data_IF_258485847876
#
_entry.id   IF_258485847876
#
_cell.length_a   1.000
_cell.length_b   1.000
_cell.length_c   1.000
_cell.angle_alpha   90.00
_cell.angle_beta   90.00
_cell.angle_gamma   90.00
#
_symmetry.space_group_name_H-M   'P 1'
#
loop_
_entity.id
_entity.type
_entity.pdbx_description
1 polymer ?
#
# COMPACT_ATOMS: atom_id res chain seq x y z
N UNK A 1 1.76 -8.73 15.22
CA UNK A 1 1.90 -7.65 14.40
C UNK A 1 3.31 -6.64 14.53
N UNK A 2 3.02 -6.05 15.70
CA UNK A 2 4.36 -5.19 16.52
C UNK A 2 5.43 -6.30 16.34
N UNK A 3 5.48 -7.66 16.77
CA UNK A 3 6.50 -8.22 17.40
C UNK A 3 6.72 -8.45 15.98
N UNK A 4 6.06 -9.10 15.10
CA UNK A 4 6.43 -9.53 13.97
C UNK A 4 7.60 -8.48 12.93
N UNK A 5 6.79 -7.32 12.78
CA UNK A 5 7.80 -5.59 12.74
C UNK A 5 9.30 -6.12 13.16
N UNK A 6 9.01 -6.34 14.78
CA UNK A 6 10.52 -6.05 15.51
C UNK A 6 11.03 -7.15 15.10
N UNK A 7 10.97 -8.37 14.70
CA UNK A 7 11.58 -9.51 14.88
C UNK A 7 12.22 -9.25 12.79
N UNK A 8 11.38 -8.97 12.30
CA UNK A 8 11.67 -8.60 10.47
C UNK A 8 12.97 -7.51 10.80
N UNK A 9 12.55 -6.42 11.72
CA UNK A 9 13.56 -5.42 11.56
C UNK A 9 15.22 -5.79 12.29
N UNK A 10 15.22 -6.86 13.42
CA UNK A 10 16.17 -7.56 14.05
C UNK A 10 16.72 -8.14 12.89
N UNK A 11 16.35 -8.94 12.20
CA UNK A 11 17.02 -9.57 10.74
C UNK A 11 17.82 -8.96 9.72
N UNK A 12 17.15 -7.78 9.55
CA UNK A 12 18.04 -6.77 8.76
C UNK A 12 18.42 -5.13 9.78
N UNK A 13 19.33 -5.43 10.47
CA UNK A 13 19.73 -4.60 11.43
C UNK A 13 20.44 -3.70 10.92
N UNK A 14 21.15 -4.40 9.96
CA UNK A 14 22.74 -3.78 8.98
C UNK A 14 22.13 -2.67 8.03
N UNK A 15 20.71 -2.96 7.66
CA UNK A 15 20.11 -1.82 6.98
C UNK A 15 20.19 -0.54 7.01
N UNK A 16 20.22 0.37 6.72
CA UNK A 16 20.39 1.74 6.79
C UNK A 16 18.72 2.05 7.43
N UNK A 17 18.55 3.15 8.16
CA UNK A 17 17.19 3.25 8.56
C UNK A 17 15.93 3.72 7.58
N UNK A 18 16.09 3.83 6.18
CA UNK A 18 15.63 4.49 5.14
C UNK A 18 14.74 2.86 4.94
N UNK A 19 16.19 2.00 4.63
CA UNK A 19 15.73 1.02 4.24
C UNK A 19 14.89 -0.01 5.38
N UNK A 20 14.95 0.27 6.84
CA UNK A 20 14.34 -0.37 8.10
C UNK A 20 12.83 -0.05 7.73
N UNK A 21 12.61 1.44 7.77
CA UNK A 21 11.48 2.44 7.87
C UNK A 21 10.61 1.88 6.06
N UNK A 22 11.47 1.30 5.56
CA UNK A 22 10.85 0.98 4.27
C UNK A 22 9.93 -0.37 4.21
N UNK A 23 11.09 -1.51 5.16
CA UNK A 23 10.36 -2.82 5.45
C UNK A 23 8.65 -2.81 6.25
N UNK A 24 9.27 -1.92 6.94
CA UNK A 24 7.45 -1.47 8.55
C UNK A 24 6.59 -0.94 6.60
N UNK A 25 6.46 -0.23 6.05
CA UNK A 25 5.63 0.43 5.14
C UNK A 25 5.04 -1.13 4.50
N UNK A 26 6.30 -1.84 3.85
CA UNK A 26 6.04 -3.23 2.62
C UNK A 26 4.91 -4.08 3.93
N UNK A 27 5.61 -4.24 4.78
CA UNK A 27 4.31 -5.17 6.10
C UNK A 27 2.93 -4.56 6.24
N UNK A 28 3.39 -3.30 5.81
CA UNK A 28 1.71 -2.49 6.68
C UNK A 28 0.81 -2.31 5.10
N UNK A 29 1.87 -2.30 4.25
CA UNK A 29 1.24 -2.56 2.70
C UNK A 29 0.12 -3.68 2.40
N UNK A 30 1.19 -5.11 2.81
CA UNK A 30 0.43 -6.07 3.05
C UNK A 30 -0.71 -6.53 3.62
N UNK A 31 -0.65 -5.81 4.97
CA UNK A 31 -1.94 -5.50 5.71
C UNK A 31 -3.34 -4.50 4.98
N UNK A 32 -2.88 -3.59 4.18
CA UNK A 32 -3.67 -2.59 3.64
C UNK A 32 -4.03 -3.73 2.43
N UNK A 33 -3.47 -4.44 1.55
CA UNK A 33 -4.20 -5.01 0.63
C UNK A 33 -5.36 -6.27 1.13
N UNK A 34 -4.64 -6.95 2.61
CA UNK A 34 -5.45 -8.14 2.96
C UNK A 34 -7.17 -7.16 3.32
N UNK A 35 -6.99 -6.14 4.10
CA UNK A 35 -7.75 -5.55 4.01
C UNK A 35 -8.92 -5.24 2.73
N UNK A 36 -8.42 -4.80 1.86
CA UNK A 36 -8.79 -4.27 0.40
C UNK A 36 -9.33 -5.51 -0.13
N UNK A 37 -9.04 -6.63 0.00
CA UNK A 37 -8.88 -7.64 -1.38
C UNK A 37 -10.33 -8.96 0.18
N UNK A 38 -10.10 -8.67 1.28
CA UNK A 38 -10.74 -9.50 2.07
C UNK A 38 -12.57 -8.75 2.20
N UNK A 39 -12.87 -7.56 1.49
CA UNK A 39 -14.22 -6.96 1.10
C UNK A 39 -14.85 -7.21 -0.31
N UNK A 40 -15.86 -7.26 -0.32
CA UNK A 40 -16.45 -7.65 -1.28
C UNK A 40 -16.40 -6.14 -2.05
N UNK A 41 -17.09 -5.16 -1.23
CA UNK A 41 -16.84 -3.54 -1.78
C UNK A 41 -15.78 -3.07 -2.33
N UNK A 42 -14.91 -3.53 -2.13
CA UNK A 42 -13.32 -2.96 -2.85
C UNK A 42 -12.39 -4.13 -3.60
N UNK A 43 -13.10 -5.51 -3.75
CA UNK A 43 -12.67 -6.30 -4.16
C UNK A 43 -12.35 -6.33 -5.89
N UNK A 44 -13.32 -5.43 -6.25
CA UNK A 44 -12.63 -4.94 -7.20
C UNK A 44 -11.91 -3.62 -7.50
N UNK A 45 -11.01 -3.30 -6.94
CA UNK A 45 -9.85 -2.29 -7.08
C UNK A 45 -8.71 -3.56 -7.71
N UNK A 46 -8.22 -2.32 -9.00
CA UNK A 46 -7.36 -3.48 -9.73
C UNK A 46 -5.90 -2.80 -8.74
N UNK A 47 -5.01 -3.05 -8.38
CA UNK A 47 -3.86 -2.81 -8.17
C UNK A 47 -3.13 -2.41 -9.17
N UNK A 48 -1.97 -1.26 -9.19
CA UNK A 48 -1.18 -1.03 -9.92
C UNK A 48 0.18 -0.09 -9.24
N UNK A 49 1.21 0.45 -10.62
CA UNK A 49 1.94 1.17 -10.35
C UNK A 49 3.72 0.12 -9.58
N UNK A 50 4.44 1.20 -9.07
CA UNK A 50 4.90 0.44 -8.89
C UNK A 50 5.24 -0.33 -7.51
N UNK A 51 4.32 -0.45 -6.27
CA UNK A 51 4.24 -1.23 -5.27
C UNK A 51 3.56 -2.75 -6.39
N UNK A 52 2.45 -2.91 -6.97
CA UNK A 52 2.40 -3.97 -7.58
C UNK A 52 3.41 -4.72 -7.81
N UNK A 53 4.39 -3.69 -8.84
CA UNK A 53 5.63 -4.18 -9.54
C UNK A 53 6.23 -5.33 -8.05
N UNK A 54 6.26 -4.85 -6.85
CA UNK A 54 6.99 -5.01 -5.66
C UNK A 54 6.30 -6.41 -5.42
N UNK A 55 5.27 -6.54 -5.03
CA UNK A 55 4.38 -7.17 -4.41
C UNK A 55 3.87 -8.58 -5.36
N UNK A 56 3.55 -8.48 -6.53
CA UNK A 56 3.03 -9.05 -7.42
C UNK A 56 4.07 -9.57 -8.42
N UNK A 57 5.30 -8.90 -8.71
CA UNK A 57 6.76 -9.63 -9.48
C UNK A 57 7.56 -9.45 -9.09
N UNK A 58 7.98 -9.59 -7.81
CA UNK A 58 9.12 -9.81 -6.80
C UNK A 58 9.99 -8.54 -7.14
N UNK A 59 9.92 -7.62 -7.86
CA UNK A 59 10.75 -6.77 -8.13
C UNK A 59 11.61 -6.25 -6.99
N UNK A 60 13.16 -5.85 -6.94
CA UNK A 60 14.11 -5.51 -5.77
C UNK A 60 13.71 -4.13 -5.61
N UNK A 61 12.81 -3.00 -5.48
CA UNK A 61 12.64 -1.59 -5.41
C UNK A 61 12.07 -1.58 -4.32
N UNK A 62 12.14 -0.07 -3.84
CA UNK A 62 11.52 0.46 -2.57
C UNK A 62 10.04 0.78 -2.49
N UNK A 63 8.91 0.36 -2.47
CA UNK A 63 7.73 0.51 -2.59
C UNK A 63 7.12 1.30 -1.44
N UNK A 64 6.55 2.69 -1.19
CA UNK A 64 5.64 3.44 -0.49
C UNK A 64 4.33 3.58 -0.70
N UNK A 65 3.79 3.63 -1.82
CA UNK A 65 1.94 3.46 -1.89
C UNK A 65 1.54 2.53 -2.55
N UNK A 66 0.23 2.72 -2.11
CA UNK A 66 -1.02 1.27 -2.76
C UNK A 66 -1.71 2.04 -3.66
N UNK A 67 -1.78 2.07 -5.20
CA UNK A 67 -2.31 2.76 -6.36
C UNK A 67 -3.64 1.78 -6.74
N UNK A 68 -4.46 1.92 -6.79
CA UNK A 68 -5.94 1.45 -7.40
C UNK A 68 -6.57 2.36 -8.22
N UNK A 69 -7.06 1.22 -9.62
CA UNK A 69 -7.94 1.62 -9.94
C UNK A 69 -9.25 1.41 -9.66
N UNK A 70 -10.61 2.22 -9.37
CA UNK A 70 -11.97 2.05 -9.56
C UNK A 70 -12.66 1.63 -10.44
N UNK A 71 -12.65 1.17 -11.50
CA UNK A 71 -13.33 0.54 -12.65
C UNK A 71 -14.87 0.84 -12.95
N UNK A 72 -15.17 0.37 -11.31
CA UNK A 72 -16.56 0.60 -11.21
C UNK A 72 -17.24 2.26 -10.84
N UNK A 73 -16.42 2.78 -10.13
CA UNK A 73 -16.56 4.21 -9.71
C UNK A 73 -17.36 4.39 -8.27
N UNK A 74 -17.74 2.93 -7.91
CA UNK A 74 -18.52 2.85 -6.33
C UNK A 74 -17.77 3.98 -5.38
N UNK A 75 -16.19 2.93 -5.35
CA UNK A 75 -14.95 3.56 -3.88
C UNK A 75 -15.39 4.65 -3.18
N UNK A 76 -15.98 4.84 -2.08
CA UNK A 76 -16.35 5.84 -0.99
C UNK A 76 -15.32 5.67 -0.23
N UNK A 77 -14.05 6.70 -0.68
CA UNK A 77 -12.50 7.57 0.34
C UNK A 77 -13.04 7.22 1.67
N UNK A 78 -14.22 8.22 2.21
CA UNK A 78 -14.31 8.13 3.30
C UNK A 78 -15.02 6.73 4.21
N UNK A 79 -15.58 5.95 3.53
CA UNK A 79 -15.90 4.57 4.06
C UNK A 79 -14.97 4.02 3.86
N UNK A 80 -13.64 3.71 3.10
CA UNK A 80 -12.23 3.16 2.96
C UNK A 80 -11.60 3.47 4.01
N UNK A 81 -11.36 5.01 4.23
CA UNK A 81 -10.93 5.45 5.64
C UNK A 81 -11.32 4.62 6.64
N UNK A 82 -12.73 4.90 6.77
CA UNK A 82 -13.10 4.52 8.55
C UNK A 82 -12.89 2.80 8.44
N UNK A 83 -13.13 2.50 7.84
CA UNK A 83 -12.76 0.83 7.40
C UNK A 83 -11.13 0.25 8.04
N UNK A 84 -10.42 1.16 7.14
CA UNK A 84 -9.07 0.94 7.30
C UNK A 84 -8.32 1.05 9.11
N UNK A 85 -8.91 2.38 9.69
CA UNK A 85 -9.13 2.77 10.83
C UNK A 85 -9.50 1.41 11.68
N UNK A 86 -10.67 1.15 11.54
CA UNK A 86 -11.30 -0.05 12.38
C UNK A 86 -10.57 -1.18 12.31
N UNK A 87 -10.34 -1.59 10.49
CA UNK A 87 -9.44 -2.63 10.85
C UNK A 87 -7.57 -2.99 11.58
N UNK A 88 -7.44 -1.66 11.61
CA UNK A 88 -5.87 -1.84 12.20
C UNK A 88 -6.50 -2.10 14.14
N UNK A 89 -7.04 -0.90 13.95
CA UNK A 89 -7.91 -1.67 15.53
C UNK A 89 -8.04 -2.59 15.81
N UNK A 90 -8.94 -3.04 15.52
CA UNK A 90 -9.75 -4.38 15.81
C UNK A 90 -9.02 -5.22 15.67
N UNK A 91 -8.43 -5.79 14.76
CA UNK A 91 -7.63 -6.70 14.51
C UNK A 91 -5.77 -6.76 14.96
N UNK A 92 -5.54 -5.73 15.26
CA UNK A 92 -4.41 -5.19 15.10
C UNK A 92 -3.86 -4.44 16.58
N UNK A 93 -4.74 -4.04 17.55
CA UNK A 93 -4.70 -2.67 18.34
C UNK A 93 -4.16 -1.66 18.17
N UNK A 94 -3.87 -1.33 17.03
CA UNK A 94 -3.42 -0.18 16.54
C UNK A 94 -4.32 1.25 16.34
N UNK A 95 -3.87 1.96 16.96
CA UNK A 95 -4.86 3.49 16.29
C UNK A 95 -4.38 4.38 15.42
N UNK A 96 -4.75 4.29 14.14
CA UNK A 96 -4.46 4.69 12.81
C UNK A 96 -4.80 5.85 12.96
N UNK A 97 -4.31 7.28 12.79
CA UNK A 97 -4.80 8.42 12.30
C UNK A 97 -5.15 8.18 10.27
N UNK A 98 -6.69 9.17 10.01
CA UNK A 98 -6.68 9.16 8.75
C UNK A 98 -6.54 10.52 8.23
N UNK A 99 -6.45 10.93 6.64
CA UNK A 99 -6.76 12.15 6.45
C UNK A 99 -6.91 11.74 4.54
N UNK A 100 -8.38 12.15 4.70
CA UNK A 100 -9.08 11.73 3.10
C UNK A 100 -8.15 12.96 2.43
N UNK A 101 -7.71 13.20 1.08
CA UNK A 101 -7.05 13.96 -0.20
C UNK A 101 -7.77 13.89 -0.79
N UNK A 102 -7.69 14.57 -2.50
CA UNK A 102 -8.45 14.02 -3.68
C UNK A 102 -7.43 12.48 -4.05
N UNK A 103 -8.38 12.35 -3.97
CA UNK A 103 -8.86 10.55 -4.66
C UNK A 103 -7.57 9.84 -3.71
N UNK A 104 -7.25 10.25 -2.44
CA UNK A 104 -6.37 9.29 -1.75
C UNK A 104 -6.60 9.49 -0.38
N UNK A 105 -6.42 8.52 0.91
CA UNK A 105 -6.52 8.41 2.19
C UNK A 105 -5.11 8.26 2.24
N UNK A 106 -4.65 8.99 3.40
CA UNK A 106 -3.29 8.57 4.12
C UNK A 106 -3.69 8.31 5.25
N UNK A 107 -3.11 7.04 5.69
CA UNK A 107 -2.86 6.31 6.91
C UNK A 107 -1.50 6.64 7.50
N UNK A 108 -1.77 7.08 9.21
CA UNK A 108 -0.91 7.63 10.16
C UNK A 108 -0.75 7.13 11.52
N UNK A 109 0.44 6.36 11.09
CA UNK A 109 0.77 5.17 11.77
C UNK A 109 1.93 5.56 13.01
N UNK A 110 1.58 6.05 14.29
CA UNK A 110 2.63 6.10 15.60
C UNK A 110 3.21 4.81 16.20
N UNK A 111 4.04 4.42 15.58
CA UNK A 111 4.75 3.30 15.49
C UNK A 111 6.51 3.41 15.39
N UNK A 112 7.14 4.45 15.20
CA UNK A 112 8.24 4.71 14.77
C UNK A 112 9.46 4.72 16.09
N UNK A 113 8.82 5.18 16.99
CA UNK A 113 9.22 5.20 18.57
C UNK A 113 9.30 4.09 19.07
N UNK A 114 7.87 3.19 18.96
CA UNK A 114 7.67 1.71 19.55
C UNK A 114 9.31 0.85 18.83
N UNK A 115 9.44 0.59 17.42
CA UNK A 115 10.46 0.52 17.05
C UNK A 115 12.07 0.86 17.05
N UNK A 116 12.03 1.49 17.46
CA UNK A 116 13.58 2.10 17.62
C UNK A 116 13.72 2.63 16.26
N UNK A 117 13.04 3.27 15.77
CA UNK A 117 13.19 3.87 14.13
C UNK A 117 13.06 5.36 13.81
N UNK A 118 12.74 6.03 14.94
CA UNK A 118 12.91 7.66 15.73
C UNK A 118 12.80 7.71 16.97
N UNK A 119 13.82 9.03 17.09
CA UNK A 119 13.58 9.29 18.55
C UNK A 119 12.98 10.62 18.41
N UNK A 120 12.62 11.63 19.83
CA UNK A 120 12.80 12.92 19.81
C UNK A 120 14.14 13.66 19.51
N UNK A 121 13.56 14.67 18.49
CA UNK A 121 12.57 15.35 18.35
C UNK A 121 11.62 15.25 16.83
N UNK A 122 12.02 14.29 16.39
CA UNK A 122 12.00 13.44 14.96
C UNK A 122 10.14 12.91 15.37
N UNK A 123 9.36 13.10 14.33
CA UNK A 123 7.94 12.87 13.83
C UNK A 123 7.81 11.16 14.51
N UNK A 124 6.77 10.09 15.33
CA UNK A 124 6.62 8.66 15.72
C UNK A 124 5.40 8.57 14.39
N UNK A 125 5.80 9.52 13.05
CA UNK A 125 4.75 9.14 12.16
C UNK A 125 5.12 7.68 11.06
N UNK A 126 5.05 7.05 10.66
CA UNK A 126 5.00 6.26 9.50
C UNK A 126 3.58 6.64 8.53
N UNK A 127 4.17 6.74 7.50
CA UNK A 127 2.58 6.79 6.41
C UNK A 127 2.80 6.14 5.63
N UNK A 128 1.49 5.23 5.43
CA UNK A 128 0.84 4.96 4.00
C UNK A 128 -0.46 5.32 3.37
N UNK A 129 0.18 5.79 1.79
CA UNK A 129 -0.93 6.74 1.02
C UNK A 129 -1.76 5.09 0.74
N UNK A 130 -3.17 5.31 0.13
CA UNK A 130 -3.75 4.54 -0.56
C UNK A 130 -4.54 5.16 -1.63
N UNK A 131 -4.50 5.61 -2.98
CA UNK A 131 -5.05 6.34 -3.71
C UNK A 131 -5.97 5.83 -4.63
N UNK A 132 -6.93 5.89 -5.11
CA UNK A 132 -8.50 5.61 -6.07
C UNK A 132 -8.29 6.39 -6.97
N UNK A 133 -7.96 5.89 -8.20
CA UNK A 133 -8.47 6.80 -9.39
C UNK A 133 -9.45 6.06 -9.92
N UNK A 134 -10.37 6.83 -10.52
CA UNK A 134 -11.65 6.46 -11.26
C UNK A 134 -11.21 6.42 -12.87
N UNK A 135 -10.23 7.17 -13.61
CA UNK A 135 -9.91 6.96 -14.52
C UNK A 135 -9.04 5.60 -14.96
N UNK A 136 -9.78 5.08 -15.75
CA UNK A 136 -8.98 3.87 -16.52
C UNK A 136 -8.29 4.22 -18.04
N UNK A 137 -8.04 5.27 -18.38
CA UNK A 137 -7.61 6.12 -19.42
C UNK A 137 -5.84 5.59 -19.99
N UNK A 138 -5.60 4.98 -18.76
CA UNK A 138 -4.21 4.80 -18.53
C UNK A 138 -4.25 3.10 -18.43
N UNK A 139 -5.61 2.96 -18.14
CA UNK A 139 -5.72 1.29 -17.98
C UNK A 139 -6.28 0.64 -19.27
N UNK A 140 -6.32 1.36 -20.75
CA UNK A 140 -7.29 0.52 -21.69
C UNK A 140 -6.11 0.36 -22.24
N UNK A 141 -5.99 -1.25 -22.26
CA UNK A 141 -5.99 -2.31 -23.22
C UNK A 141 -4.90 -3.23 -22.42
N UNK A 142 -4.95 -2.76 -20.93
CA UNK A 142 -4.23 -3.59 -19.76
C UNK A 142 -4.98 -4.53 -19.63
N UNK A 143 -4.22 -6.14 -19.72
CA UNK A 143 -4.24 -7.61 -18.70
C UNK A 143 -4.92 -6.92 -17.55
N UNK A 144 -5.99 -7.51 -16.98
CA UNK A 144 -5.34 -7.99 -15.32
C UNK A 144 -5.36 -9.40 -14.96
N UNK A 145 -5.06 -8.97 -13.90
CA UNK A 145 -4.61 -10.67 -13.10
C UNK A 145 -5.00 -11.01 -11.83
N UNK A 146 -4.97 -12.25 -11.75
CA UNK A 146 -4.91 -12.73 -10.14
C UNK A 146 -4.16 -13.57 -8.95
N UNK A 147 -3.45 -12.64 -8.48
CA UNK A 147 -2.25 -13.27 -8.12
C UNK A 147 -2.78 -13.70 -6.59
N UNK A 148 -2.42 -14.90 -5.76
CA UNK A 148 -2.13 -14.92 -4.31
C UNK A 148 -0.79 -14.42 -4.08
N UNK A 149 -1.43 -13.53 -2.56
CA UNK A 149 -0.05 -12.99 -2.13
C UNK A 149 0.04 -13.83 -0.59
N UNK A 150 0.96 -14.39 -0.23
CA UNK A 150 1.44 -15.13 1.13
C UNK A 150 2.44 -14.36 2.17
N UNK A 151 2.01 -13.37 2.27
CA UNK A 151 3.11 -12.64 3.49
C UNK A 151 3.06 -11.87 4.61
N UNK A 152 3.60 -11.97 5.38
CA UNK A 152 3.05 -11.72 6.98
C UNK A 152 1.97 -12.19 7.74
N UNK A 153 2.20 -13.69 7.54
CA UNK A 153 0.69 -14.39 7.77
C UNK A 153 -0.76 -14.02 7.13
N UNK A 154 -0.34 -13.04 6.09
CA UNK A 154 -1.62 -12.93 5.16
C UNK A 154 -2.06 -13.59 4.24
N UNK A 155 -2.94 -14.03 3.85
CA UNK A 155 -3.46 -14.58 2.56
C UNK A 155 -4.39 -14.12 1.63
N UNK A 156 -4.18 -13.41 0.28
CA UNK A 156 -5.07 -12.69 -0.60
C UNK A 156 -4.75 -12.76 -1.76
N UNK A 157 -5.79 -12.72 -2.60
CA UNK A 157 -6.13 -12.79 -3.91
C UNK A 157 -6.22 -11.13 -4.49
N UNK A 158 -5.04 -10.96 -4.96
CA UNK A 158 -4.70 -9.34 -5.26
C UNK A 158 -4.88 -9.46 -6.91
N UNK A 159 -6.49 -8.64 -6.85
CA UNK A 159 -6.35 -7.93 -8.56
C UNK A 159 -5.54 -7.02 -8.92
N UNK A 160 -4.83 -7.61 -9.97
CA UNK A 160 -3.80 -6.49 -10.27
C UNK A 160 -3.77 -6.38 -11.63
N UNK A 161 -2.94 -4.97 -12.44
CA UNK A 161 -2.60 -5.13 -14.01
C UNK A 161 -1.30 -5.71 -13.73
N UNK A 162 -0.80 -6.45 -14.87
CA UNK A 162 -0.37 -7.90 -15.07
C UNK A 162 0.80 -6.80 -16.20
N UNK A 163 0.39 -5.74 -17.13
CA UNK A 163 1.23 -5.36 -18.25
C UNK A 163 2.22 -4.28 -17.63
N UNK A 164 2.27 -4.11 -16.33
CA UNK A 164 3.58 -3.19 -15.99
C UNK A 164 5.00 -4.29 -16.36
N UNK A 165 5.49 -4.24 -17.29
CA UNK A 165 7.34 -4.71 -17.54
C UNK A 165 7.55 -3.39 -16.58
N UNK A 166 8.75 -4.25 -16.26
CA UNK A 166 9.87 -3.19 -15.59
C UNK A 166 10.54 -2.51 -16.77
N UNK A 167 10.25 -2.17 -18.37
CA UNK A 167 10.46 -1.21 -19.44
C UNK A 167 9.52 0.09 -19.86
N UNK A 168 7.97 -0.28 -18.91
CA UNK A 168 6.82 0.84 -18.84
C UNK A 168 7.44 1.68 -17.95
N UNK A 169 8.48 1.49 -16.41
CA UNK A 169 8.09 2.56 -15.25
C UNK A 169 8.77 3.86 -16.29
N UNK A 170 9.27 3.64 -17.61
CA UNK A 170 10.14 5.71 -17.60
C UNK A 170 8.97 5.95 -18.23
N UNK A 171 7.73 5.34 -18.93
CA UNK A 171 6.36 5.94 -19.33
C UNK A 171 5.21 6.40 -18.26
N UNK A 172 5.11 5.96 -17.43
CA UNK A 172 4.31 6.16 -15.82
C UNK A 172 5.21 6.81 -15.13
N UNK A 173 6.32 7.26 -14.61
CA UNK A 173 6.50 7.98 -14.28
C UNK A 173 6.55 9.48 -15.10
N UNK A 174 6.56 9.60 -16.31
CA UNK A 174 6.30 10.68 -17.36
C UNK A 174 5.29 10.72 -18.17
N UNK A 175 4.54 10.15 -17.45
CA UNK A 175 2.74 11.08 -18.00
C UNK A 175 2.70 12.04 -17.28
N UNK A 176 2.78 13.64 -18.05
CA UNK A 176 2.18 14.39 -17.21
C UNK A 176 0.90 14.98 -17.63
N UNK A 177 0.34 14.94 -16.49
CA UNK A 177 -0.86 15.80 -16.39
C UNK A 177 -1.05 16.91 -17.18
N UNK A 178 -0.51 17.06 -18.43
CA UNK A 178 -0.53 18.28 -19.21
C UNK A 178 -1.34 17.14 -20.91
N UNK A 179 -2.88 18.61 -20.81
CA UNK A 179 -3.18 18.10 -22.19
C UNK A 179 -4.79 17.70 -22.06
N UNK A 180 -5.78 18.61 -21.31
CA UNK A 180 -6.86 19.83 -22.33
C UNK A 180 -7.57 20.09 -21.11
#
# INVERSE_FOLDING_TARGET
MLEDIKNLLAANSGLSGVFRRNLVKEYLQTLGLAFIYSRKEYSGLIFYGGSALKHCHGLPRLSEDLDFVDARGEVSLPALAAGLKSYFLARHGLRVGTKIQKFRVLLKFPVLFDLGLAARPEADLLFLKLEVYRDISFCRGYKTGIIPLFEHGESVLVLYCVQLSAQDIHTLCYCPLTGA
#
